data_IF_673131673216
#
_entry.id   IF_673131673216
#
_cell.length_a   1.000
_cell.length_b   1.000
_cell.length_c   1.000
_cell.angle_alpha   90.00
_cell.angle_beta   90.00
_cell.angle_gamma   90.00
#
_symmetry.space_group_name_H-M   'P 1'
#
loop_
_entity.id
_entity.type
_entity.pdbx_description
1 polymer ?
#
# COMPACT_ATOMS: atom_id res chain seq x y z
N UNK A 1 24.08 -7.04 17.25
CA UNK A 1 23.30 -6.88 15.78
C UNK A 1 24.62 -6.87 14.29
N UNK A 2 23.97 -7.04 13.55
CA UNK A 2 24.72 -7.10 12.13
C UNK A 2 24.97 -5.54 12.10
N UNK A 3 26.35 -5.23 11.82
CA UNK A 3 26.29 -3.43 11.79
C UNK A 3 25.38 -2.92 10.54
N UNK A 4 25.87 -4.37 9.20
CA UNK A 4 25.33 -4.45 7.96
C UNK A 4 24.21 -4.24 7.74
N UNK A 5 23.12 -4.55 8.37
CA UNK A 5 21.98 -4.73 8.51
C UNK A 5 20.85 -3.48 8.68
N UNK A 6 20.44 -2.85 7.34
CA UNK A 6 19.51 -1.71 7.04
C UNK A 6 18.12 -1.69 7.65
N UNK A 7 17.47 -1.65 8.63
CA UNK A 7 16.11 -1.29 9.10
C UNK A 7 15.73 -0.05 8.27
N UNK A 8 14.46 -1.12 7.66
CA UNK A 8 13.43 -0.56 6.67
C UNK A 8 12.13 -0.53 7.56
N UNK A 9 11.42 0.89 7.83
CA UNK A 9 10.45 1.05 8.22
C UNK A 9 9.21 0.68 7.50
N UNK A 10 8.14 -0.15 7.78
CA UNK A 10 6.94 -0.51 7.10
C UNK A 10 5.96 -0.08 8.17
N UNK A 11 5.57 1.33 6.99
CA UNK A 11 4.26 1.82 7.76
C UNK A 11 3.13 1.34 7.01
N UNK A 12 2.19 1.24 7.66
CA UNK A 12 0.63 0.14 7.25
C UNK A 12 -0.37 0.08 8.76
N UNK A 13 -1.12 -0.30 8.17
CA UNK A 13 -2.24 -1.09 9.12
C UNK A 13 -1.69 -2.69 9.16
N UNK A 14 -2.66 -3.55 9.42
CA UNK A 14 -2.17 -4.69 9.57
C UNK A 14 -1.56 -5.92 8.64
N UNK A 15 -1.50 -4.86 7.32
CA UNK A 15 -0.55 -5.87 6.24
C UNK A 15 0.77 -5.46 6.19
N UNK A 16 1.21 -4.56 6.83
CA UNK A 16 2.54 -3.91 7.23
C UNK A 16 3.50 -5.06 7.94
N UNK A 17 2.56 -6.34 8.83
CA UNK A 17 2.85 -6.97 9.66
C UNK A 17 3.27 -8.42 8.99
N UNK A 18 2.76 -8.46 7.83
CA UNK A 18 3.10 -9.46 6.62
C UNK A 18 4.69 -10.07 6.48
N UNK A 19 5.65 -8.74 6.01
CA UNK A 19 6.40 -8.91 6.13
C UNK A 19 7.67 -8.28 7.76
N UNK A 20 7.13 -8.84 8.93
CA UNK A 20 7.93 -8.36 10.04
C UNK A 20 9.24 -9.20 10.02
N UNK A 21 10.21 -8.62 10.52
CA UNK A 21 11.57 -9.19 10.71
C UNK A 21 12.00 -10.07 9.27
N UNK A 22 11.47 -9.71 7.98
CA UNK A 22 12.15 -10.14 7.22
C UNK A 22 13.06 -9.31 6.33
N UNK A 23 14.21 -10.27 6.07
CA UNK A 23 15.34 -9.72 5.33
C UNK A 23 15.40 -9.78 3.26
N UNK A 24 15.53 -9.10 2.92
CA UNK A 24 16.13 -9.22 1.11
C UNK A 24 17.01 -8.62 1.10
N UNK A 25 17.49 -8.28 -0.48
CA UNK A 25 18.29 -7.29 -0.88
C UNK A 25 17.59 -6.33 -1.60
N UNK A 26 18.23 -5.22 -1.23
CA UNK A 26 17.51 -4.42 -2.04
C UNK A 26 18.51 -3.21 -2.54
N UNK A 27 18.66 -2.21 -3.98
CA UNK A 27 19.88 -1.51 -4.02
C UNK A 27 21.60 -2.29 -3.79
N UNK A 28 21.50 -3.75 -3.73
CA UNK A 28 22.78 -4.22 -3.25
C UNK A 28 23.25 -4.56 -1.77
N UNK A 29 21.86 -3.58 -1.08
CA UNK A 29 22.17 -3.71 0.27
C UNK A 29 20.93 -4.77 1.06
N UNK A 30 22.06 -5.68 2.13
CA UNK A 30 20.44 -6.53 2.78
C UNK A 30 20.36 -5.43 4.00
N UNK A 31 18.89 -5.70 3.85
CA UNK A 31 17.97 -4.39 4.95
C UNK A 31 16.83 -6.08 5.77
N UNK A 32 16.21 -4.89 6.25
CA UNK A 32 15.05 -5.90 7.33
C UNK A 32 14.04 -4.87 7.65
N UNK A 33 12.96 -5.75 7.16
CA UNK A 33 11.87 -4.91 7.39
C UNK A 33 10.84 -4.92 8.69
N UNK A 34 10.89 -3.54 8.94
CA UNK A 34 10.81 -3.25 10.68
C UNK A 34 9.18 -2.71 10.75
N UNK A 35 8.23 -3.25 11.03
CA UNK A 35 7.04 -3.36 10.51
C UNK A 35 5.91 -2.53 11.92
N UNK A 36 5.98 -1.08 11.01
CA UNK A 36 5.54 -0.02 12.03
C UNK A 36 3.57 0.52 11.45
N UNK A 37 3.02 -0.70 12.88
CA UNK A 37 1.74 -0.48 12.96
C UNK A 37 0.91 1.26 13.47
N UNK A 38 0.05 1.54 12.37
CA UNK A 38 -1.19 2.50 12.44
C UNK A 38 -2.45 1.87 12.23
N UNK A 39 -3.01 1.62 13.89
CA UNK A 39 -3.97 0.43 13.92
C UNK A 39 -5.04 0.74 13.22
N UNK A 40 -6.01 0.27 12.40
CA UNK A 40 -7.28 0.37 11.33
C UNK A 40 -6.39 1.95 10.41
N UNK A 41 -5.23 2.45 10.44
CA UNK A 41 -4.92 3.30 9.29
C UNK A 41 -5.90 3.09 7.84
N UNK A 42 -6.69 4.07 7.34
CA UNK A 42 -6.65 3.95 5.83
C UNK A 42 -6.47 4.57 4.75
N UNK A 43 -6.37 5.00 3.92
CA UNK A 43 -6.09 5.78 3.06
C UNK A 43 -7.13 7.01 2.93
N UNK A 44 -8.12 6.81 3.26
CA UNK A 44 -9.29 7.83 3.24
C UNK A 44 -8.79 8.59 4.19
N UNK A 45 -8.55 7.92 5.94
CA UNK A 45 -7.94 8.87 7.31
C UNK A 45 -7.02 9.98 6.57
N UNK A 46 -5.75 9.78 5.91
CA UNK A 46 -5.10 10.60 5.48
C UNK A 46 -5.70 10.96 4.44
N UNK A 47 -6.36 11.05 3.36
CA UNK A 47 -6.91 12.09 2.45
C UNK A 47 -7.90 13.06 3.13
N UNK A 48 -8.47 12.88 4.27
CA UNK A 48 -9.47 13.80 4.85
C UNK A 48 -8.18 15.31 5.36
N UNK A 49 -8.62 16.53 5.16
CA UNK A 49 -8.21 17.98 5.64
C UNK A 49 -7.56 18.28 6.78
N UNK A 50 -8.79 17.38 7.55
CA UNK A 50 -8.80 17.94 9.39
C UNK A 50 -7.53 16.83 9.51
N UNK A 51 -6.75 17.21 10.69
CA UNK A 51 -6.38 16.18 11.51
C UNK A 51 -7.09 15.24 12.28
N UNK A 52 -6.57 13.97 12.17
CA UNK A 52 -7.34 12.79 12.93
C UNK A 52 -6.45 12.08 13.62
N UNK A 53 -5.87 10.81 14.76
CA UNK A 53 -5.78 9.91 15.02
C UNK A 53 -4.81 9.33 14.48
N UNK A 54 -4.87 8.69 13.11
CA UNK A 54 -4.08 8.36 12.22
C UNK A 54 -2.99 8.96 11.79
N UNK A 55 -3.12 10.09 11.64
CA UNK A 55 -2.19 11.15 11.23
C UNK A 55 -1.53 11.55 12.56
N UNK A 56 -1.82 11.92 13.24
CA UNK A 56 -0.92 11.73 14.42
C UNK A 56 0.33 10.66 14.99
N UNK A 57 -1.22 9.72 15.08
CA UNK A 57 -0.17 8.46 15.10
C UNK A 57 1.24 7.83 13.86
N UNK A 58 0.64 8.02 12.80
CA UNK A 58 1.70 7.72 11.69
C UNK A 58 3.05 8.92 12.16
N UNK A 59 3.20 10.45 12.32
CA UNK A 59 3.51 11.18 12.17
C UNK A 59 4.78 11.06 13.37
N UNK A 60 3.89 10.56 14.98
CA UNK A 60 4.59 10.46 15.92
C UNK A 60 5.45 8.77 16.00
N UNK A 61 5.02 7.79 15.05
CA UNK A 61 6.30 6.47 14.88
C UNK A 61 7.01 6.87 13.66
N UNK A 62 7.10 7.88 12.57
CA UNK A 62 8.05 8.51 11.57
C UNK A 62 9.28 8.75 12.77
N UNK A 63 8.82 10.02 13.90
CA UNK A 63 10.08 10.58 14.82
C UNK A 63 10.50 8.88 15.38
N UNK A 64 9.90 8.15 15.77
CA UNK A 64 10.86 6.56 16.39
C UNK A 64 12.00 6.14 15.19
N UNK A 65 11.45 5.92 14.15
CA UNK A 65 12.20 5.43 12.87
C UNK A 65 12.79 6.72 12.09
N UNK A 66 13.72 6.85 12.37
CA UNK A 66 14.83 8.33 11.73
C UNK A 66 15.93 7.05 10.73
N UNK A 67 16.22 6.51 10.42
CA UNK A 67 17.54 5.52 10.92
C UNK A 67 17.85 5.03 9.46
N UNK A 68 16.59 5.23 8.29
CA UNK A 68 16.88 4.69 7.14
C UNK A 68 16.36 5.90 6.00
N UNK A 69 16.84 6.06 5.38
CA UNK A 69 16.35 6.69 3.81
C UNK A 69 15.18 6.42 3.45
N UNK A 70 15.07 4.87 3.47
CA UNK A 70 13.77 4.21 2.84
C UNK A 70 12.37 3.96 3.50
N UNK A 71 11.18 3.95 3.39
CA UNK A 71 10.17 3.71 3.96
C UNK A 71 9.24 2.99 3.17
N UNK A 72 8.98 1.79 3.22
CA UNK A 72 7.48 0.94 3.02
C UNK A 72 6.30 1.41 3.26
N UNK A 73 5.17 1.47 2.57
CA UNK A 73 4.18 1.70 2.79
C UNK A 73 2.83 0.89 2.25
N UNK A 74 2.14 0.52 3.41
CA UNK A 74 1.14 -0.09 2.37
C UNK A 74 -0.38 0.18 3.48
N UNK A 75 -1.25 1.24 2.76
CA UNK A 75 -2.62 1.71 2.80
C UNK A 75 -3.53 1.21 1.67
N UNK A 76 -4.55 0.75 2.48
CA UNK A 76 -5.67 0.89 0.98
C UNK A 76 -6.31 -0.32 1.19
N UNK A 77 -5.90 -1.41 1.98
CA UNK A 77 -6.96 -2.76 1.91
C UNK A 77 -8.36 -2.43 2.47
N UNK A 78 -8.37 -2.43 3.70
CA UNK A 78 -9.37 -1.47 4.05
C UNK A 78 -10.71 -0.58 3.48
N UNK A 79 -9.77 0.27 2.92
CA UNK A 79 -10.44 1.20 2.05
C UNK A 79 -11.32 0.54 0.47
N UNK A 80 -11.03 -1.14 0.29
CA UNK A 80 -10.87 -1.82 -0.75
C UNK A 80 -12.37 -2.54 -0.06
N UNK A 81 -12.67 -2.39 1.81
CA UNK A 81 -13.98 -3.70 1.89
C UNK A 81 -15.08 -3.44 1.63
N UNK A 82 -15.66 -4.35 1.65
CA UNK A 82 -17.07 -3.46 1.69
C UNK A 82 -18.07 -2.76 2.50
N UNK A 83 -18.09 -3.01 3.38
CA UNK A 83 -18.80 -2.64 4.67
C UNK A 83 -18.36 -1.23 4.99
N UNK A 84 -17.04 -0.71 4.72
CA UNK A 84 -16.03 0.54 5.47
C UNK A 84 -15.48 1.15 4.97
N UNK A 85 -15.33 0.65 3.33
CA UNK A 85 -14.08 1.95 2.19
C UNK A 85 -14.81 2.28 1.26
N UNK A 86 -14.78 2.62 0.31
CA UNK A 86 -15.00 3.25 -1.11
C UNK A 86 -16.37 3.01 -1.33
N UNK A 87 -16.12 1.26 -1.88
CA UNK A 87 -17.38 0.96 -2.25
C UNK A 87 -19.14 1.53 -1.61
N UNK A 88 -18.77 1.31 -0.36
CA UNK A 88 -20.18 1.38 0.50
C UNK A 88 -20.06 3.05 0.39
N UNK A 89 -19.16 4.23 0.67
CA UNK A 89 -19.65 5.23 0.69
C UNK A 89 -19.86 5.64 -0.50
N UNK A 90 -19.51 4.79 -2.06
CA UNK A 90 -20.15 5.36 -3.18
C UNK A 90 -21.52 4.96 -3.91
N UNK A 91 -22.00 4.24 -2.76
CA UNK A 91 -23.28 3.18 -3.38
C UNK A 91 -24.08 4.20 -2.11
N UNK A 92 -23.91 4.59 -0.91
CA UNK A 92 -24.91 5.04 0.30
C UNK A 92 -24.76 6.60 -0.28
N UNK A 93 -24.12 7.11 -1.05
CA UNK A 93 -24.11 8.32 -1.38
C UNK A 93 -24.51 8.62 -2.76
N UNK A 94 -24.56 7.52 -3.55
CA UNK A 94 -24.75 7.74 -4.96
C UNK A 94 -23.78 8.50 -5.79
N UNK A 95 -22.25 8.16 -5.77
CA UNK A 95 -21.54 8.64 -6.07
C UNK A 95 -20.37 7.53 -7.12
N UNK A 96 -19.89 8.48 -8.19
CA UNK A 96 -18.70 7.43 -9.14
C UNK A 96 -17.60 7.03 -8.10
N UNK A 97 -17.43 5.54 -8.01
CA UNK A 97 -16.36 4.68 -7.49
C UNK A 97 -14.89 4.98 -7.86
N UNK A 98 -15.21 5.45 -9.23
CA UNK A 98 -13.56 5.57 -9.78
C UNK A 98 -13.11 7.04 -9.06
N UNK A 99 -14.42 8.15 -9.03
CA UNK A 99 -13.82 9.45 -8.74
C UNK A 99 -13.77 9.61 -7.21
N UNK A 100 -14.35 8.77 -6.08
CA UNK A 100 -14.06 8.64 -4.99
C UNK A 100 -12.88 7.60 -4.96
N UNK A 101 -12.10 6.60 -5.55
CA UNK A 101 -11.10 6.37 -5.93
C UNK A 101 -10.27 7.55 -5.76
N UNK A 102 -9.84 8.18 -6.98
CA UNK A 102 -9.12 9.27 -7.52
C UNK A 102 -9.17 9.96 -6.53
N UNK A 103 -10.06 10.75 -5.51
CA UNK A 103 -10.34 11.55 -4.84
C UNK A 103 -9.51 11.30 -3.38
N UNK A 104 -9.94 10.10 -3.02
CA UNK A 104 -9.20 9.10 -1.51
C UNK A 104 -7.77 8.85 -2.21
N UNK A 105 -7.06 8.23 -3.54
CA UNK A 105 -5.67 8.46 -3.50
C UNK A 105 -4.96 9.29 -3.70
N UNK A 106 -5.67 10.58 -4.52
CA UNK A 106 -4.82 12.16 -4.38
C UNK A 106 -4.69 12.50 -3.01
N UNK A 107 -5.35 12.63 -2.66
CA UNK A 107 -5.39 12.97 -0.92
C UNK A 107 -4.88 12.29 0.20
N UNK A 108 -4.71 11.11 0.06
CA UNK A 108 -3.82 10.20 0.40
C UNK A 108 -1.93 10.49 0.50
N UNK A 109 -1.94 10.37 -1.23
CA UNK A 109 -0.26 10.65 -1.48
C UNK A 109 -0.11 12.56 -0.99
N UNK A 110 -1.09 12.99 -1.72
CA UNK A 110 -0.67 14.53 -0.98
C UNK A 110 0.10 14.82 0.76
N UNK A 111 -0.82 14.14 1.28
CA UNK A 111 -0.08 13.96 2.71
C UNK A 111 0.76 13.23 3.02
N UNK A 112 0.93 12.19 2.26
CA UNK A 112 1.96 11.05 3.10
C UNK A 112 3.40 12.01 2.55
N UNK A 113 3.01 12.13 1.07
CA UNK A 113 4.21 12.84 0.11
C UNK A 113 4.96 13.94 1.02
N UNK A 114 4.38 14.98 1.23
CA UNK A 114 4.64 16.29 2.30
C UNK A 114 4.96 15.86 3.46
N UNK A 115 4.70 15.01 4.01
CA UNK A 115 5.57 13.97 5.90
C UNK A 115 6.44 13.15 5.11
N UNK A 116 6.25 12.16 4.61
CA UNK A 116 7.78 11.08 4.18
C UNK A 116 9.07 12.19 3.57
N UNK A 117 8.40 12.60 2.41
CA UNK A 117 9.43 13.04 1.61
C UNK A 117 10.30 13.77 2.41
N UNK A 118 10.53 14.41 3.78
CA UNK A 118 11.23 14.84 4.77
C UNK A 118 12.53 13.93 5.26
N UNK A 119 12.15 12.85 5.61
CA UNK A 119 12.84 12.13 5.97
C UNK A 119 13.24 10.95 5.13
N UNK A 120 12.74 10.13 3.97
CA UNK A 120 12.86 9.07 3.41
C UNK A 120 12.52 9.32 1.94
N UNK A 121 13.95 9.41 1.12
CA UNK A 121 14.14 9.75 -0.31
C UNK A 121 13.69 8.76 -0.63
N UNK A 122 13.65 7.51 -0.64
CA UNK A 122 12.73 6.18 -1.49
C UNK A 122 11.68 5.63 -0.65
N UNK A 123 10.52 5.90 -1.27
CA UNK A 123 9.24 5.45 -1.08
C UNK A 123 8.59 4.00 -1.81
N UNK A 124 8.47 3.14 -0.74
CA UNK A 124 7.60 2.03 -1.47
C UNK A 124 6.35 1.74 -0.93
N UNK A 125 5.59 2.15 -2.11
CA UNK A 125 4.29 1.99 -1.44
C UNK A 125 3.94 0.52 -2.32
N UNK A 126 3.24 -0.14 -1.26
CA UNK A 126 2.42 -1.44 -2.02
C UNK A 126 0.99 -1.29 -1.74
N UNK A 127 0.84 -2.15 -3.43
CA UNK A 127 -0.49 -1.77 -3.98
C UNK A 127 -1.41 -3.14 -2.94
N UNK A 128 -2.95 -3.26 -3.02
CA UNK A 128 -3.93 -4.05 -2.52
C UNK A 128 -3.54 -5.25 -3.57
N UNK A 129 -3.77 -6.41 -2.34
CA UNK A 129 -3.98 -7.54 -3.00
C UNK A 129 -5.11 -7.56 -3.29
N UNK A 130 -5.25 -8.87 -4.40
CA UNK A 130 -6.80 -9.85 -4.96
C UNK A 130 -7.71 -9.81 -3.89
N UNK A 131 -8.68 -9.93 -3.88
CA UNK A 131 -9.77 -9.87 -2.68
C UNK A 131 -10.09 -11.76 -3.27
N UNK A 132 -10.53 -12.24 -1.52
CA UNK A 132 -11.06 -13.61 -1.85
C UNK A 132 -12.17 -13.79 -1.70
N UNK A 133 -12.95 -14.92 -2.85
CA UNK A 133 -14.11 -14.93 -3.17
C UNK A 133 -15.26 -14.77 -1.86
N UNK A 134 -15.92 -14.29 -1.15
CA UNK A 134 -16.37 -13.97 -0.03
C UNK A 134 -18.16 -14.95 -0.72
N UNK A 135 -18.01 -15.91 0.43
CA UNK A 135 -19.32 -16.89 0.15
C UNK A 135 -20.85 -15.84 0.64
N UNK A 136 -20.36 -14.94 1.50
CA UNK A 136 -21.60 -13.87 2.33
C UNK A 136 -21.93 -12.85 1.10
N UNK A 137 -21.28 -12.96 0.41
CA UNK A 137 -21.36 -11.71 -0.83
C UNK A 137 -22.35 -12.18 -2.09
N UNK A 138 -23.36 -11.23 -2.56
CA UNK A 138 -23.49 -11.92 -3.92
C UNK A 138 -22.44 -11.81 -4.96
N UNK A 139 -22.90 -12.58 -5.87
CA UNK A 139 -21.82 -12.60 -7.22
C UNK A 139 -21.23 -11.62 -7.65
N UNK A 140 -22.21 -10.48 -8.00
CA UNK A 140 -22.54 -9.28 -8.21
C UNK A 140 -21.42 -8.17 -7.31
N UNK A 141 -21.82 -8.23 -5.92
CA UNK A 141 -20.62 -7.39 -5.00
C UNK A 141 -19.56 -7.91 -5.61
N UNK A 142 -19.33 -9.09 -5.42
CA UNK A 142 -17.80 -9.69 -5.54
C UNK A 142 -17.39 -8.86 -7.08
N UNK A 143 -18.22 -9.41 -7.70
CA UNK A 143 -17.79 -8.58 -9.08
C UNK A 143 -17.45 -6.98 -8.88
N UNK A 144 -17.76 -6.06 -8.11
CA UNK A 144 -17.83 -4.87 -7.80
C UNK A 144 -16.83 -4.34 -7.05
N UNK A 145 -16.46 -5.22 -6.03
CA UNK A 145 -14.97 -5.53 -5.22
C UNK A 145 -14.02 -5.71 -6.25
N UNK A 146 -13.77 -6.35 -6.87
CA UNK A 146 -12.55 -6.91 -7.88
C UNK A 146 -12.37 -5.72 -8.73
N UNK A 147 -13.18 -5.19 -9.59
CA UNK A 147 -13.06 -4.04 -10.05
C UNK A 147 -12.68 -2.61 -9.72
N UNK A 148 -13.46 -2.51 -8.03
CA UNK A 148 -12.58 -1.60 -7.17
C UNK A 148 -11.58 -1.48 -6.94
N UNK A 149 -10.79 -2.97 -6.81
CA UNK A 149 -9.18 -3.36 -6.26
C UNK A 149 -8.37 -3.11 -7.85
N UNK A 150 -8.96 -3.64 -8.25
CA UNK A 150 -8.10 -3.13 -10.28
C UNK A 150 -7.59 -1.61 -9.97
N UNK A 151 -9.28 -0.66 -9.78
CA UNK A 151 -8.72 0.69 -10.14
C UNK A 151 -7.99 1.10 -9.41
N UNK A 152 -8.47 0.97 -8.35
CA UNK A 152 -7.31 1.23 -6.97
C UNK A 152 -6.00 1.47 -7.32
N UNK A 153 -5.36 -0.07 -7.60
CA UNK A 153 -4.28 -0.47 -7.54
C UNK A 153 -3.66 0.02 -8.99
N UNK A 154 -4.51 0.30 -10.11
CA UNK A 154 -4.00 1.01 -11.53
C UNK A 154 -3.82 2.34 -11.15
N UNK A 155 -4.91 3.27 -10.31
CA UNK A 155 -4.89 5.12 -10.16
C UNK A 155 -3.26 5.02 -9.25
N UNK A 156 -3.36 4.31 -8.07
CA UNK A 156 -2.55 4.26 -6.90
C UNK A 156 -1.03 4.11 -7.83
N UNK A 157 -0.53 3.43 -8.88
CA UNK A 157 0.73 2.62 -9.51
C UNK A 157 0.83 3.98 -9.89
N UNK A 158 -0.33 4.79 -11.26
CA UNK A 158 -0.02 5.83 -11.88
C UNK A 158 0.28 6.86 -11.19
N UNK A 159 -0.17 7.46 -9.57
CA UNK A 159 -0.09 8.72 -9.16
C UNK A 159 1.48 7.97 -8.32
N UNK A 160 1.68 6.87 -7.45
CA UNK A 160 3.14 7.06 -6.65
C UNK A 160 4.10 7.28 -8.14
N UNK A 161 3.97 6.25 -9.24
CA UNK A 161 5.21 6.49 -10.34
C UNK A 161 5.35 7.87 -10.83
N UNK A 162 4.40 8.60 -10.66
CA UNK A 162 4.59 9.92 -11.73
C UNK A 162 4.77 10.97 -10.39
N UNK A 163 4.58 10.26 -8.98
CA UNK A 163 5.53 11.58 -7.92
C UNK A 163 6.81 10.93 -7.19
N UNK A 164 7.71 10.00 -7.97
CA UNK A 164 9.14 9.73 -7.71
C UNK A 164 8.81 8.47 -6.97
N UNK A 165 8.27 8.05 -6.43
CA UNK A 165 8.26 7.16 -5.44
C UNK A 165 8.15 5.42 -6.24
N UNK A 166 8.12 4.34 -5.62
CA UNK A 166 8.08 3.37 -6.14
C UNK A 166 7.14 2.29 -5.78
N UNK A 167 6.74 1.72 -6.78
CA UNK A 167 5.09 0.54 -6.89
C UNK A 167 5.48 -0.66 -6.60
N UNK A 168 5.04 -1.34 -5.80
CA UNK A 168 5.36 -3.03 -5.75
C UNK A 168 3.40 -3.45 -5.83
N UNK A 169 3.99 -4.04 -6.92
CA UNK A 169 2.15 -4.48 -7.86
C UNK A 169 1.65 -5.93 -6.98
N UNK A 170 0.99 -5.87 -5.81
CA UNK A 170 0.83 -7.36 -4.69
C UNK A 170 -0.71 -7.54 -5.25
N UNK A 171 -1.39 -6.88 -6.30
CA UNK A 171 -2.72 -7.60 -6.75
C UNK A 171 -1.98 -8.53 -8.22
N UNK A 172 -0.91 -7.86 -8.83
CA UNK A 172 -0.61 -9.21 -9.75
C UNK A 172 0.20 -10.26 -9.68
N UNK A 173 0.97 -10.26 -8.33
CA UNK A 173 1.13 -11.34 -7.27
C UNK A 173 0.06 -12.39 -6.95
N UNK A 174 -0.88 -11.58 -6.72
CA UNK A 174 -1.97 -12.32 -5.91
C UNK A 174 -3.31 -12.72 -6.71
N UNK A 175 -3.63 -12.06 -7.86
CA UNK A 175 -4.82 -12.74 -9.09
C UNK A 175 -4.40 -13.65 -9.49
N UNK A 176 -6.18 -14.44 -9.88
CA UNK A 176 -5.86 -15.19 -10.89
C UNK A 176 -6.70 -14.82 -11.69
N UNK A 177 -6.71 -15.32 -13.04
CA UNK A 177 -7.24 -14.46 -14.12
C UNK A 177 -8.49 -14.32 -14.24
N UNK A 178 -9.53 -14.59 -13.46
CA UNK A 178 -10.92 -14.26 -13.16
C UNK A 178 -11.41 -12.63 -12.00
N UNK A 179 -9.60 -12.41 -11.51
CA UNK A 179 -9.12 -11.53 -10.91
C UNK A 179 -9.57 -11.35 -9.34
N UNK A 180 -9.69 -12.73 -8.89
CA UNK A 180 -9.95 -13.11 -7.35
C UNK A 180 -8.55 -13.69 -6.74
N UNK A 181 -8.59 -13.87 -5.56
CA UNK A 181 -6.87 -14.11 -5.17
C UNK A 181 -6.77 -15.44 -5.46
N UNK A 182 -5.50 -15.94 -6.00
CA UNK A 182 -5.38 -17.21 -6.17
C UNK A 182 -4.67 -17.97 -5.30
N UNK A 183 -4.76 -17.60 -3.86
CA UNK A 183 -4.59 -18.19 -2.57
C UNK A 183 -2.73 -18.77 -2.24
N UNK A 184 -2.00 -18.45 -3.12
CA UNK A 184 -0.66 -19.38 -3.39
C UNK A 184 0.20 -18.38 -2.10
N UNK A 185 0.00 -17.15 -1.93
CA UNK A 185 0.61 -16.17 -1.29
C UNK A 185 -0.09 -15.71 0.23
N UNK A 186 -0.73 -16.29 0.43
CA UNK A 186 -1.50 -15.85 1.67
C UNK A 186 -1.43 -16.71 3.01
N UNK A 187 -0.90 -15.91 3.87
CA UNK A 187 -0.91 -17.12 5.09
C UNK A 187 -2.49 -17.27 5.92
N UNK A 188 -3.60 -16.40 5.58
CA UNK A 188 -4.43 -15.99 5.96
C UNK A 188 -5.76 -15.84 4.72
N UNK A 189 -6.43 -15.36 5.02
CA UNK A 189 -7.65 -14.75 4.43
C UNK A 189 -7.54 -13.41 3.29
N UNK A 190 -6.63 -13.10 4.51
CA UNK A 190 -6.29 -11.78 3.92
C UNK A 190 -4.50 -11.00 3.91
N UNK A 191 -3.83 -11.58 5.01
CA UNK A 191 -2.30 -10.88 4.86
C UNK A 191 -1.96 -12.38 3.95
N UNK A 192 -0.58 -11.76 3.41
CA UNK A 192 0.47 -11.90 2.58
C UNK A 192 1.11 -13.02 3.54
N UNK A 193 2.02 -14.05 2.92
CA UNK A 193 2.77 -15.20 3.11
C UNK A 193 4.06 -14.31 3.98
N UNK A 194 4.95 -14.13 4.68
CA UNK A 194 6.64 -13.42 4.65
C UNK A 194 6.90 -13.61 3.46
N UNK A 195 7.44 -14.54 2.75
CA UNK A 195 8.27 -15.07 1.82
C UNK A 195 8.04 -14.39 0.54
N UNK A 196 6.65 -13.53 0.34
CA UNK A 196 6.17 -12.98 -0.85
C UNK A 196 6.82 -11.36 -1.01
N UNK A 197 7.45 -11.19 0.12
CA UNK A 197 8.36 -9.67 -0.05
C UNK A 197 9.82 -9.75 -0.65
N UNK A 198 10.29 -11.04 -1.02
CA UNK A 198 11.79 -11.31 -1.80
C UNK A 198 10.72 -11.56 -2.84
N UNK A 199 10.00 -12.15 -3.40
CA UNK A 199 8.98 -11.95 -5.00
C UNK A 199 8.26 -11.19 -5.21
N UNK A 200 7.76 -9.83 -4.55
CA UNK A 200 7.52 -8.50 -4.72
C UNK A 200 8.51 -7.83 -5.62
N UNK A 201 9.68 -7.62 -4.63
CA UNK A 201 10.74 -6.90 -5.07
C UNK A 201 11.87 -7.51 -5.85
N UNK A 202 11.38 -8.57 -6.00
CA UNK A 202 12.06 -9.44 -7.77
C UNK A 202 11.37 -9.17 -9.00
N UNK A 203 10.39 -9.18 -8.73
CA UNK A 203 9.32 -9.19 -9.97
C UNK A 203 7.98 -8.71 -10.28
N UNK A 204 8.32 -8.16 -9.36
CA UNK A 204 7.08 -7.08 -9.13
C UNK A 204 7.24 -4.97 -8.61
N UNK A 205 7.96 -5.00 -8.84
CA UNK A 205 8.59 -3.45 -8.45
C UNK A 205 8.81 -2.28 -9.65
N UNK A 206 7.83 -1.84 -9.38
CA UNK A 206 8.26 -0.48 -10.80
C UNK A 206 8.87 0.38 -10.02
N UNK A 207 9.95 0.87 -10.53
CA UNK A 207 10.31 2.33 -10.50
C UNK A 207 9.84 3.42 -10.87
N UNK A 208 10.17 4.83 -10.23
CA UNK A 208 9.67 5.64 -10.67
C UNK A 208 9.50 6.06 -12.32
N UNK A 209 9.23 6.98 -12.78
CA UNK A 209 9.31 7.73 -14.05
C UNK A 209 10.13 8.57 -13.92
N UNK A 210 11.07 8.63 -14.26
CA UNK A 210 12.41 9.40 -14.40
C UNK A 210 11.59 10.71 -15.08
N UNK A 211 11.33 11.66 -14.13
CA UNK A 211 11.35 13.05 -14.96
C UNK A 211 12.47 13.18 -16.04
N UNK A 212 12.73 13.89 -17.17
CA UNK A 212 13.56 14.02 -17.85
C UNK A 212 14.13 15.81 -17.59
N UNK A 213 14.27 15.72 -16.23
CA UNK A 213 14.96 16.88 -15.60
C UNK A 213 16.25 16.81 -14.74
N UNK A 214 17.34 16.69 -15.79
CA UNK A 214 18.49 16.96 -14.93
C UNK A 214 19.41 16.82 -15.91
N UNK A 215 19.52 16.86 -17.60
CA UNK A 215 20.89 17.62 -18.25
C UNK A 215 20.93 18.11 -18.21
N UNK A 216 21.66 18.98 -17.37
CA UNK A 216 22.23 20.47 -17.41
C UNK A 216 23.29 20.09 -16.96
#
# INVERSE_FOLDING_TARGET
QDPFLERIPHFGESHCLSFAQQTLNLFSKRIQVQPVLVTGGKAWHFAEKKNNRWKSSLEHQMKKHPYSDKAFISFGEIDCRKEEGILNYAITRNKNITEVCKLTIKGYLDYLEAKLSLNYSKRFYFGVAAPLANKELSEEMDIERIKLIRTYNSLLKKEVLSRGSYFLDVYSLTSSENGENNRIHMCDGIHLSPECVSILFENYLYEPLVSPTNAL
#
